data_IF_903834380412
#
_entry.id   IF_903834380412
#
_cell.length_a   1.000
_cell.length_b   1.000
_cell.length_c   1.000
_cell.angle_alpha   90.00
_cell.angle_beta   90.00
_cell.angle_gamma   90.00
#
_symmetry.space_group_name_H-M   'P 1'
#
loop_
_entity.id
_entity.type
_entity.pdbx_description
1 polymer ?
#
# COMPACT_ATOMS: atom_id res chain seq x y z
N UNK A 1 0.16 -1.85 -16.24
CA UNK A 1 -0.55 -1.87 -15.16
C UNK A 1 -0.99 -0.28 -14.58
N UNK A 2 0.13 0.01 -14.01
CA UNK A 2 0.34 1.65 -13.63
C UNK A 2 -0.59 2.29 -14.89
N UNK A 3 -0.04 2.25 -15.70
CA UNK A 3 -0.44 2.86 -16.95
C UNK A 3 -1.89 3.05 -17.28
N UNK A 4 -2.87 2.05 -16.76
CA UNK A 4 -4.14 2.60 -17.55
C UNK A 4 -4.83 2.94 -16.08
N UNK A 5 -3.79 3.86 -15.00
CA UNK A 5 -4.75 4.50 -13.85
C UNK A 5 -5.48 3.79 -12.58
N UNK A 6 -5.93 2.29 -13.04
CA UNK A 6 -6.44 1.34 -12.11
C UNK A 6 -6.05 0.75 -11.16
N UNK A 7 -4.72 0.72 -10.82
CA UNK A 7 -3.70 0.37 -10.21
C UNK A 7 -2.62 1.50 -9.08
N UNK A 8 -3.25 1.52 -8.06
CA UNK A 8 -3.00 1.82 -6.70
C UNK A 8 -1.80 0.99 -5.96
N UNK A 9 -0.54 1.44 -5.20
CA UNK A 9 0.47 0.77 -4.86
C UNK A 9 0.83 1.73 -3.51
N UNK A 10 0.25 0.93 -2.34
CA UNK A 10 0.57 1.19 -0.74
C UNK A 10 1.73 0.94 -0.03
N UNK A 11 2.22 1.71 0.31
CA UNK A 11 3.20 0.75 1.21
C UNK A 11 2.41 0.93 2.79
N UNK A 12 3.20 -0.61 3.44
CA UNK A 12 2.22 -0.09 5.09
C UNK A 12 3.20 0.19 5.99
N UNK A 13 2.53 1.66 6.76
CA UNK A 13 3.64 2.06 7.59
C UNK A 13 4.26 1.09 8.85
N UNK A 14 3.88 -0.10 9.45
CA UNK A 14 4.39 -0.47 10.62
C UNK A 14 4.99 -1.21 9.98
N UNK A 15 5.04 -2.00 8.78
CA UNK A 15 5.96 -3.23 8.59
C UNK A 15 7.28 -2.30 7.76
N UNK A 16 6.95 -0.93 7.54
CA UNK A 16 8.28 0.26 7.15
C UNK A 16 9.11 0.29 8.40
N UNK A 17 8.90 0.45 9.54
CA UNK A 17 9.19 0.73 10.88
C UNK A 17 9.93 -0.44 11.33
N UNK A 18 9.16 -1.54 11.03
CA UNK A 18 9.70 -2.72 11.41
C UNK A 18 10.53 -3.34 11.01
N UNK A 19 11.11 -2.79 9.38
CA UNK A 19 12.55 -2.93 8.88
C UNK A 19 13.23 -1.77 8.78
N UNK A 20 12.76 -0.76 9.34
CA UNK A 20 13.83 0.36 8.98
C UNK A 20 13.82 0.67 7.19
N UNK A 21 12.83 0.91 6.97
CA UNK A 21 12.78 1.28 5.58
C UNK A 21 12.30 2.84 5.15
N UNK A 22 13.14 3.51 4.85
CA UNK A 22 12.74 5.33 4.44
C UNK A 22 11.78 5.11 3.28
N UNK A 23 11.04 6.60 3.11
CA UNK A 23 10.10 6.72 2.05
C UNK A 23 11.35 6.91 0.90
N UNK A 24 12.17 7.03 1.14
CA UNK A 24 13.57 7.24 0.08
C UNK A 24 13.78 6.55 -0.64
N UNK A 25 13.83 5.10 0.06
CA UNK A 25 14.09 3.53 0.06
C UNK A 25 13.01 2.96 -0.85
N UNK A 26 12.04 3.13 -1.57
CA UNK A 26 10.62 2.70 -2.16
C UNK A 26 10.93 3.26 -3.28
N UNK A 27 10.40 2.27 -4.25
CA UNK A 27 10.17 2.95 -5.56
C UNK A 27 9.30 4.10 -6.31
N UNK A 28 9.92 4.31 -7.22
CA UNK A 28 8.65 5.61 -7.32
C UNK A 28 7.26 5.70 -7.79
N UNK A 29 6.97 4.28 -7.93
CA UNK A 29 5.59 3.84 -8.61
C UNK A 29 5.04 3.56 -6.92
N UNK A 30 5.12 3.87 -5.78
CA UNK A 30 4.52 4.18 -4.51
C UNK A 30 3.71 5.03 -4.85
N UNK A 31 2.12 4.95 -4.47
CA UNK A 31 1.26 6.12 -4.59
C UNK A 31 1.65 6.89 -2.85
N UNK A 32 1.39 5.84 -1.92
CA UNK A 32 1.07 6.36 -1.13
C UNK A 32 1.81 5.23 0.48
N UNK A 33 1.87 5.69 1.72
CA UNK A 33 1.94 4.87 2.71
C UNK A 33 1.06 5.00 4.00
N UNK A 34 0.42 3.93 3.99
CA UNK A 34 -0.78 3.50 4.53
C UNK A 34 -0.73 2.48 6.31
N UNK A 35 -1.14 2.49 6.85
CA UNK A 35 -1.47 1.65 8.26
C UNK A 35 -2.87 1.09 7.80
N UNK A 36 -2.90 0.30 8.61
CA UNK A 36 -3.77 -0.72 8.92
C UNK A 36 -5.35 -0.51 8.97
N UNK A 37 -5.52 0.54 9.51
CA UNK A 37 -6.67 1.11 9.57
C UNK A 37 -7.18 1.65 8.20
N UNK A 38 -6.30 2.36 7.48
CA UNK A 38 -6.48 2.45 5.68
C UNK A 38 -6.64 1.47 5.08
N UNK A 39 -5.98 0.62 5.48
CA UNK A 39 -6.16 -0.98 4.44
C UNK A 39 -7.61 -1.61 4.89
N UNK A 40 -7.87 -1.61 6.07
CA UNK A 40 -8.96 -2.18 6.62
C UNK A 40 -10.40 -1.61 6.05
N UNK A 41 -10.67 -0.14 5.66
CA UNK A 41 -11.10 0.54 5.33
C UNK A 41 -10.78 0.51 3.57
N UNK A 42 -10.30 0.17 2.84
CA UNK A 42 -10.25 -0.45 1.66
C UNK A 42 -10.26 -1.96 1.47
N UNK A 43 -10.19 -2.32 1.88
CA UNK A 43 -10.55 -3.73 2.00
C UNK A 43 -12.03 -3.89 2.43
N UNK A 44 -12.39 -3.21 3.13
CA UNK A 44 -14.16 -3.40 3.41
C UNK A 44 -15.15 -2.92 1.72
N UNK A 45 -14.39 -2.07 1.32
CA UNK A 45 -15.40 -1.55 -0.10
C UNK A 45 -14.74 -3.08 -1.29
N UNK A 46 -13.98 -3.43 -0.74
CA UNK A 46 -13.17 -4.60 -2.33
C UNK A 46 -14.49 -5.39 -2.02
N UNK A 47 -14.46 -6.10 -3.48
CA UNK A 47 -15.65 -7.11 -3.82
C UNK A 47 -14.75 -8.54 -3.26
N UNK A 48 -13.24 -8.24 -3.76
CA UNK A 48 -12.32 -9.20 -3.05
C UNK A 48 -11.35 -8.99 -2.80
N UNK A 49 -10.71 -9.70 -1.87
CA UNK A 49 -9.34 -9.25 -0.85
C UNK A 49 -8.71 -10.52 -0.30
N UNK A 50 -7.14 -10.50 -1.42
CA UNK A 50 -6.55 -11.78 -1.41
C UNK A 50 -4.89 -11.19 -0.40
N UNK A 51 -5.08 -12.24 0.52
CA UNK A 51 -3.63 -12.34 1.45
C UNK A 51 -2.84 -13.67 0.74
N UNK A 52 -1.61 -12.79 0.21
CA UNK A 52 -0.42 -13.60 -0.49
C UNK A 52 0.90 -13.58 0.31
#
# INVERSE_FOLDING_TARGET
MKASGLFKIYACSPTMEMFSVKKEDLIPEVDEIAGASAFLDLASDADITLLV
#
